data_IF_416526703787
#
_entry.id   IF_416526703787
#
_cell.length_a   1.000
_cell.length_b   1.000
_cell.length_c   1.000
_cell.angle_alpha   90.00
_cell.angle_beta   90.00
_cell.angle_gamma   90.00
#
_symmetry.space_group_name_H-M   'P 1'
#
loop_
_entity.id
_entity.type
_entity.pdbx_description
1 polymer ?
#
# COMPACT_ATOMS: atom_id res chain seq x y z
N UNK A 1 -18.21 4.07 24.63
CA UNK A 1 -17.58 3.47 25.03
C UNK A 1 -17.86 1.89 24.08
N UNK A 2 -16.70 2.01 23.81
CA UNK A 2 -17.21 0.51 22.78
C UNK A 2 -16.08 -0.86 23.34
N UNK A 3 -16.83 -1.73 23.53
CA UNK A 3 -16.44 -3.05 24.61
C UNK A 3 -16.39 -3.82 23.27
N UNK A 4 -14.92 -4.20 22.84
CA UNK A 4 -14.54 -5.46 22.46
C UNK A 4 -14.72 -6.45 23.39
N UNK A 5 -14.92 -7.32 22.37
CA UNK A 5 -14.62 -8.98 22.88
C UNK A 5 -13.24 -8.56 23.41
N UNK A 6 -12.45 -9.02 24.46
CA UNK A 6 -11.21 -8.78 25.17
C UNK A 6 -10.09 -9.82 24.52
N UNK A 7 -9.86 -9.76 23.37
CA UNK A 7 -8.70 -10.55 22.99
C UNK A 7 -7.22 -9.81 23.72
N UNK A 8 -6.20 -10.46 23.66
CA UNK A 8 -5.06 -9.74 24.67
C UNK A 8 -4.13 -9.01 24.48
N UNK A 9 -4.02 -8.05 25.31
CA UNK A 9 -3.42 -6.71 24.79
C UNK A 9 -2.49 -6.93 23.63
N UNK A 10 -3.29 -5.42 23.12
CA UNK A 10 -2.67 -4.74 21.69
C UNK A 10 -2.10 -5.58 20.69
N UNK A 11 -2.82 -6.23 20.10
CA UNK A 11 -2.16 -6.71 18.90
C UNK A 11 -2.31 -5.36 17.87
N UNK A 12 -1.15 -5.08 17.45
CA UNK A 12 -0.58 -3.83 16.55
C UNK A 12 -1.18 -3.97 15.53
N UNK A 13 -1.68 -5.65 15.06
CA UNK A 13 -1.70 -5.60 13.20
C UNK A 13 -2.95 -5.73 13.15
N UNK A 14 -3.03 -5.62 11.61
CA UNK A 14 -4.56 -5.20 10.84
C UNK A 14 -4.69 -5.82 9.80
N UNK A 15 -5.45 -6.90 9.31
CA UNK A 15 -6.05 -7.25 7.84
C UNK A 15 -5.75 -6.27 7.14
N UNK A 16 -6.03 -5.17 7.38
CA UNK A 16 -6.38 -4.19 6.11
C UNK A 16 -5.95 -2.92 6.41
N UNK A 17 -5.66 -2.06 5.49
CA UNK A 17 -5.80 -0.70 5.22
C UNK A 17 -6.95 -0.39 5.79
N UNK A 18 -7.02 0.65 6.96
CA UNK A 18 -8.37 0.75 7.94
C UNK A 18 -8.62 2.48 8.17
N UNK A 19 -9.61 2.70 7.77
CA UNK A 19 -10.04 4.19 8.42
C UNK A 19 -10.18 4.50 9.60
N UNK A 20 -9.99 5.56 10.10
CA UNK A 20 -9.84 6.03 11.68
C UNK A 20 -10.75 6.12 12.14
N UNK A 21 -11.94 5.38 11.61
CA UNK A 21 -13.69 4.91 12.34
C UNK A 21 -13.69 3.78 12.06
N UNK A 22 -12.71 2.72 12.41
CA UNK A 22 -12.51 1.44 12.64
C UNK A 22 -13.66 0.32 11.97
N UNK A 23 -14.33 0.68 11.31
CA UNK A 23 -14.82 -0.20 10.83
C UNK A 23 -15.59 -0.54 9.12
N UNK A 24 -14.46 0.31 8.56
CA UNK A 24 -14.11 0.64 6.80
C UNK A 24 -12.78 0.11 6.57
N UNK A 25 -13.05 -0.72 5.74
CA UNK A 25 -11.89 -1.91 4.16
C UNK A 25 -11.52 -0.68 3.59
N UNK A 26 -10.01 -0.29 2.81
CA UNK A 26 -9.76 0.01 2.17
C UNK A 26 -9.73 -0.10 0.74
N UNK A 27 -9.94 0.50 -0.45
CA UNK A 27 -9.32 -0.07 -1.75
C UNK A 27 -8.11 0.72 -2.52
N UNK A 28 -7.64 -0.28 -3.31
CA UNK A 28 -6.16 -0.09 -3.80
C UNK A 28 -6.91 1.00 -4.95
N UNK A 29 -6.49 1.73 -5.66
CA UNK A 29 -7.13 2.14 -6.86
C UNK A 29 -5.80 2.95 -7.66
N UNK A 30 -5.88 2.54 -8.87
CA UNK A 30 -5.12 2.63 -10.00
C UNK A 30 -5.07 3.79 -10.89
N UNK A 31 -4.46 4.93 -11.28
CA UNK A 31 -5.22 6.05 -11.70
C UNK A 31 -5.00 5.93 -13.24
N UNK A 32 -4.22 5.07 -14.09
CA UNK A 32 -4.17 4.94 -15.38
C UNK A 32 -3.73 5.76 -16.13
N UNK A 33 -4.91 6.18 -17.27
CA UNK A 33 -4.73 7.68 -18.02
C UNK A 33 -5.94 8.20 -17.44
N UNK A 34 -6.50 8.09 -16.07
CA UNK A 34 -7.63 8.86 -15.95
C UNK A 34 -7.45 10.54 -15.60
N UNK A 35 -7.91 11.59 -15.93
CA UNK A 35 -8.45 12.65 -15.61
C UNK A 35 -8.96 12.92 -14.76
N UNK A 36 -8.87 14.42 -13.70
CA UNK A 36 -9.35 14.78 -12.93
C UNK A 36 -10.85 14.43 -12.81
N UNK A 37 -11.55 14.42 -13.67
CA UNK A 37 -13.04 14.07 -13.35
C UNK A 37 -13.59 12.52 -13.09
N UNK A 38 -12.57 11.69 -14.06
CA UNK A 38 -12.91 10.11 -14.10
C UNK A 38 -12.99 10.07 -12.29
N UNK A 39 -11.22 10.20 -12.10
CA UNK A 39 -10.71 9.91 -10.52
C UNK A 39 -12.19 10.56 -9.28
N UNK A 40 -12.89 11.65 -9.34
CA UNK A 40 -13.88 12.29 -8.52
C UNK A 40 -14.58 11.60 -8.83
N UNK A 41 -15.26 10.87 -9.81
CA UNK A 41 -16.55 10.20 -10.06
C UNK A 41 -16.60 8.48 -9.54
N UNK A 42 -14.89 7.79 -9.66
CA UNK A 42 -14.59 7.05 -9.24
C UNK A 42 -14.86 6.62 -7.53
N UNK A 43 -13.96 7.73 -7.20
CA UNK A 43 -13.99 7.96 -5.34
C UNK A 43 -15.62 8.26 -5.05
N UNK A 44 -16.51 8.93 -5.99
CA UNK A 44 -18.11 9.01 -5.36
C UNK A 44 -18.69 7.31 -5.74
N UNK A 45 -17.94 6.59 -6.34
CA UNK A 45 -18.55 5.39 -6.46
C UNK A 45 -18.00 4.47 -5.04
N UNK A 46 -16.55 4.56 -5.19
CA UNK A 46 -15.95 4.06 -4.01
C UNK A 46 -16.01 4.06 -2.50
N UNK A 47 -16.98 5.08 -2.37
CA UNK A 47 -17.46 5.36 -1.09
C UNK A 47 -19.08 4.90 -0.35
N UNK A 48 -19.42 4.34 -1.95
CA UNK A 48 -20.26 3.42 -1.61
C UNK A 48 -20.38 2.18 -0.90
N UNK A 49 -19.11 1.55 -0.96
CA UNK A 49 -18.42 0.62 -0.68
C UNK A 49 -17.34 0.71 0.22
N UNK A 50 -16.55 1.53 0.60
CA UNK A 50 -15.34 1.55 1.26
C UNK A 50 -15.19 2.98 2.04
N UNK A 51 -14.07 2.96 3.11
CA UNK A 51 -14.13 4.21 3.79
C UNK A 51 -12.88 4.78 3.38
N UNK A 52 -11.66 4.14 2.35
CA UNK A 52 -10.93 4.77 2.22
C UNK A 52 -9.97 3.89 0.97
N UNK A 53 -9.10 5.03 0.04
CA UNK A 53 -8.12 4.51 -1.06
C UNK A 53 -6.98 4.64 -0.73
N UNK A 54 -6.04 3.65 -1.25
CA UNK A 54 -4.63 3.65 -1.16
C UNK A 54 -4.32 4.41 -3.15
N UNK A 55 -3.81 4.84 -3.02
CA UNK A 55 -2.99 5.43 -4.06
C UNK A 55 -1.51 5.17 -4.24
N UNK A 56 -0.85 4.79 -5.74
CA UNK A 56 0.60 4.76 -5.44
C UNK A 56 1.04 5.97 -6.40
N UNK A 57 0.77 7.21 -6.15
CA UNK A 57 1.25 8.51 -6.09
C UNK A 57 -0.08 9.80 -5.70
N UNK A 58 0.14 10.91 -5.54
CA UNK A 58 -0.71 11.62 -4.62
C UNK A 58 -0.81 13.20 -5.80
N UNK A 59 -0.19 13.41 -6.33
CA UNK A 59 -0.26 14.64 -7.64
C UNK A 59 -0.34 13.86 -8.75
N UNK A 60 -1.90 14.11 -9.62
CA UNK A 60 -1.86 12.99 -10.79
C UNK A 60 -3.14 14.05 -11.27
N UNK A 61 -2.93 14.13 -12.83
CA UNK A 61 -3.58 14.73 -14.03
C UNK A 61 -4.13 16.13 -13.60
N UNK A 62 -3.02 16.40 -12.83
CA UNK A 62 -3.44 18.39 -12.29
C UNK A 62 -4.16 18.32 -10.98
N UNK A 63 -4.43 17.42 -10.30
CA UNK A 63 -5.13 17.65 -9.02
C UNK A 63 -4.51 16.29 -8.07
N UNK A 64 -4.79 16.90 -6.94
CA UNK A 64 -4.38 16.82 -5.64
C UNK A 64 -5.21 15.64 -4.99
N UNK A 65 -4.99 14.39 -5.18
CA UNK A 65 -6.11 13.17 -4.46
C UNK A 65 -6.33 12.86 -3.22
N UNK A 66 -5.80 13.89 -2.35
CA UNK A 66 -6.40 13.88 -1.04
C UNK A 66 -7.33 15.13 -1.01
N UNK A 67 -6.90 15.97 -2.03
CA UNK A 67 -8.62 17.18 -1.93
C UNK A 67 -9.55 16.00 -2.36
N UNK A 68 -9.50 15.50 -3.60
CA UNK A 68 -10.51 14.43 -4.07
C UNK A 68 -11.12 13.36 -3.35
N UNK A 69 -10.33 12.64 -1.95
CA UNK A 69 -10.64 12.12 -1.30
C UNK A 69 -11.54 12.87 -0.23
N UNK A 70 -11.42 13.68 0.27
CA UNK A 70 -11.75 14.65 0.82
C UNK A 70 -13.38 14.85 0.50
N UNK A 71 -13.04 15.06 -0.69
CA UNK A 71 -14.32 15.53 -1.23
C UNK A 71 -15.73 15.12 -1.26
N UNK A 72 -15.34 13.42 -1.70
CA UNK A 72 -15.86 11.98 -2.00
C UNK A 72 -16.26 11.77 -0.45
N UNK A 73 -15.83 12.19 0.70
CA UNK A 73 -16.03 11.66 1.90
C UNK A 73 -14.94 10.29 2.57
N UNK A 74 -14.06 10.46 1.48
CA UNK A 74 -12.79 9.10 1.72
C UNK A 74 -11.84 9.20 2.67
N UNK A 75 -11.08 8.55 2.65
CA UNK A 75 -9.97 8.94 3.71
C UNK A 75 -8.75 8.18 2.74
N UNK A 76 -7.59 8.79 2.85
CA UNK A 76 -6.78 8.15 1.88
C UNK A 76 -5.11 7.82 2.53
N UNK A 77 -4.56 6.53 1.90
CA UNK A 77 -3.41 6.51 2.90
C UNK A 77 -2.70 6.70 0.89
N UNK A 78 -2.21 8.27 1.07
CA UNK A 78 -1.64 8.43 -0.18
C UNK A 78 -0.32 7.86 -0.71
N UNK A 79 -0.01 7.92 -1.76
CA UNK A 79 1.04 7.26 -2.80
C UNK A 79 2.01 8.14 -2.90
N UNK A 80 3.75 7.80 -2.57
CA UNK A 80 4.50 9.03 -3.62
C UNK A 80 5.87 7.65 -3.97
N UNK A 81 5.73 8.36 -5.47
CA UNK A 81 6.71 7.78 -6.56
C UNK A 81 8.36 7.58 -5.73
N UNK A 82 8.68 6.90 -5.91
CA UNK A 82 10.02 6.73 -5.67
C UNK A 82 11.19 6.18 -6.92
N UNK A 83 10.40 6.20 -7.62
CA UNK A 83 11.39 5.55 -9.35
C UNK A 83 11.29 6.83 -10.24
N UNK A 84 9.87 7.86 -10.27
CA UNK A 84 10.20 9.09 -10.77
C UNK A 84 10.40 10.28 -10.29
N UNK A 85 11.59 10.54 -9.64
CA UNK A 85 11.88 11.48 -8.83
C UNK A 85 11.35 12.76 -8.92
N UNK A 86 10.90 13.51 -9.95
CA UNK A 86 10.06 14.94 -10.55
C UNK A 86 8.65 14.50 -9.96
N UNK A 87 8.09 13.57 -10.26
CA UNK A 87 6.49 12.90 -9.82
C UNK A 87 6.97 12.55 -8.29
N UNK A 88 7.69 12.00 -7.85
CA UNK A 88 7.73 12.32 -6.26
C UNK A 88 7.75 13.52 -5.58
N UNK A 89 9.18 14.03 -5.90
CA UNK A 89 8.72 15.50 -5.39
C UNK A 89 7.39 16.58 -5.86
N UNK A 90 6.51 16.08 -6.80
CA UNK A 90 5.25 16.70 -6.68
C UNK A 90 4.35 16.02 -5.85
N UNK A 91 4.29 15.12 -6.03
CA UNK A 91 3.72 14.20 -4.23
C UNK A 91 3.95 14.07 -3.08
N UNK A 92 4.74 14.69 -2.67
CA UNK A 92 5.33 15.26 -1.52
C UNK A 92 5.04 16.44 -1.39
N UNK A 93 4.84 17.49 -2.18
CA UNK A 93 4.11 18.88 -2.33
C UNK A 93 2.87 18.57 -2.19
N UNK A 94 2.03 17.67 -2.66
CA UNK A 94 0.53 17.59 -2.66
C UNK A 94 0.24 17.01 -1.40
N UNK A 95 1.40 16.07 -0.82
CA UNK A 95 0.54 15.34 0.62
C UNK A 95 0.90 16.73 1.69
N UNK A 96 2.04 17.39 1.79
CA UNK A 96 2.25 18.55 2.62
C UNK A 96 1.16 19.59 2.38
N UNK A 97 0.16 20.24 1.15
CA UNK A 97 -0.58 20.94 1.06
C UNK A 97 -2.13 19.79 1.28
N UNK A 98 -2.06 19.05 1.04
CA UNK A 98 -3.51 18.06 1.27
C UNK A 98 -3.56 18.21 2.99
N UNK A 99 -2.28 17.92 3.73
CA UNK A 99 -2.44 17.96 5.07
C UNK A 99 -2.72 19.15 5.86
N UNK A 100 -2.15 20.32 5.21
CA UNK A 100 -3.01 21.74 5.91
C UNK A 100 -4.44 22.00 5.57
N UNK A 101 -4.78 21.36 4.34
CA UNK A 101 -6.38 21.95 3.84
C UNK A 101 -6.97 20.62 4.74
N UNK A 102 -6.32 19.56 4.38
CA UNK A 102 -7.06 18.09 5.21
C UNK A 102 -6.75 17.21 5.87
N UNK A 103 -6.71 17.37 7.26
CA UNK A 103 -5.77 17.12 8.41
C UNK A 103 -6.25 15.86 8.72
N UNK A 104 -8.04 15.45 8.58
CA UNK A 104 -8.40 14.48 9.11
C UNK A 104 -8.49 13.13 7.66
N UNK A 105 -7.61 13.40 6.54
CA UNK A 105 -8.23 13.09 5.28
C UNK A 105 -7.26 12.23 4.74
N UNK A 106 -5.54 12.34 5.49
CA UNK A 106 -4.87 11.76 5.28
C UNK A 106 -4.54 10.59 6.17
N UNK A 107 -4.36 9.40 6.08
CA UNK A 107 -4.22 7.97 6.90
C UNK A 107 -2.57 7.91 7.19
N UNK A 108 -1.96 7.69 5.78
CA UNK A 108 -0.99 7.51 5.99
C UNK A 108 -0.09 7.97 4.62
N UNK A 109 1.34 8.05 4.27
CA UNK A 109 1.88 8.17 3.42
C UNK A 109 2.76 6.75 2.94
N UNK A 110 2.41 5.98 2.09
CA UNK A 110 2.77 4.94 1.69
C UNK A 110 4.06 4.96 0.27
N UNK A 111 5.00 4.95 0.79
CA UNK A 111 5.58 4.72 -0.53
C UNK A 111 6.01 3.17 -1.23
N UNK A 112 6.10 3.34 -2.50
CA UNK A 112 5.65 2.32 -3.70
C UNK A 112 6.89 2.01 -4.36
N UNK A 113 7.62 1.07 -4.17
CA UNK A 113 8.66 0.65 -5.98
C UNK A 113 7.38 0.05 -6.80
N UNK A 114 7.42 0.84 -7.69
CA UNK A 114 6.99 0.10 -9.15
C UNK A 114 8.76 -0.66 -9.01
N UNK A 115 8.54 -1.64 -8.77
CA UNK A 115 10.15 -2.75 -9.20
C UNK A 115 9.86 -2.05 -10.63
N UNK A 116 11.17 -1.30 -10.82
CA UNK A 116 12.05 -1.12 -12.32
C UNK A 116 12.02 -2.21 -13.18
N UNK A 117 11.29 -2.06 -13.85
CA UNK A 117 10.92 -3.84 -14.41
C UNK A 117 10.20 -4.79 -13.73
N UNK A 118 8.93 -4.67 -13.46
CA UNK A 118 8.38 -6.23 -13.74
C UNK A 118 8.80 -7.22 -14.93
N UNK A 119 9.96 -7.12 -15.27
CA UNK A 119 10.49 -8.23 -16.15
C UNK A 119 9.26 -9.59 -15.91
N UNK A 120 8.42 -9.61 -16.50
CA UNK A 120 7.56 -11.09 -16.26
C UNK A 120 8.24 -11.99 -16.83
N UNK A 121 9.24 -12.44 -15.80
CA UNK A 121 10.68 -13.73 -16.26
C UNK A 121 9.32 -14.87 -16.23
N UNK A 122 8.86 -15.28 -17.60
CA UNK A 122 7.92 -16.34 -17.89
C UNK A 122 9.19 -17.47 -18.25
N UNK A 123 10.77 -17.24 -17.58
CA UNK A 123 11.17 -18.18 -18.05
C UNK A 123 11.69 -19.20 -16.58
N UNK A 124 11.57 -18.41 -15.44
CA UNK A 124 11.66 -18.95 -14.17
C UNK A 124 10.55 -20.09 -13.99
N UNK A 125 11.49 -21.33 -14.19
CA UNK A 125 10.76 -22.55 -14.31
C UNK A 125 10.04 -22.77 -12.95
N UNK A 126 8.78 -23.01 -13.02
CA UNK A 126 8.11 -23.77 -11.82
C UNK A 126 7.57 -22.86 -10.67
N UNK A 127 8.16 -21.62 -10.99
CA UNK A 127 7.85 -20.89 -9.51
C UNK A 127 7.96 -19.29 -9.82
N UNK A 128 6.74 -18.92 -10.75
CA UNK A 128 6.21 -17.70 -11.16
C UNK A 128 6.43 -16.97 -9.76
N UNK A 129 7.08 -16.05 -8.97
CA UNK A 129 7.61 -15.52 -8.09
C UNK A 129 7.72 -14.24 -8.65
N UNK A 130 7.12 -12.82 -8.28
CA UNK A 130 7.46 -11.60 -8.34
C UNK A 130 8.70 -11.28 -7.63
N UNK A 131 9.60 -11.32 -7.57
CA UNK A 131 10.75 -10.83 -7.16
C UNK A 131 11.64 -9.76 -7.14
N UNK A 132 11.46 -8.47 -6.10
CA UNK A 132 11.85 -7.17 -6.19
C UNK A 132 13.19 -7.50 -6.97
N UNK A 133 13.80 -6.99 -8.49
CA UNK A 133 14.92 -7.11 -8.97
C UNK A 133 16.20 -6.54 -7.84
N UNK A 134 15.99 -5.21 -7.98
CA UNK A 134 16.72 -4.40 -7.16
C UNK A 134 16.17 -3.91 -5.95
N UNK A 135 16.33 -4.66 -4.84
CA UNK A 135 15.94 -4.18 -3.05
C UNK A 135 16.86 -3.11 -2.83
N UNK A 136 18.06 -3.42 -2.77
CA UNK A 136 18.80 -2.35 -2.19
C UNK A 136 18.86 -0.74 -2.59
N UNK A 137 18.62 -0.53 -4.16
CA UNK A 137 18.52 0.55 -4.63
C UNK A 137 16.94 1.38 -4.64
N UNK A 138 16.08 0.36 -4.33
CA UNK A 138 14.51 0.51 -4.22
C UNK A 138 14.20 0.75 -2.51
N UNK A 139 14.99 0.17 -1.65
CA UNK A 139 15.02 0.79 -0.26
C UNK A 139 15.76 2.15 0.35
N UNK A 140 16.91 1.89 -0.98
CA UNK A 140 17.54 3.52 -1.15
C UNK A 140 16.51 4.44 -1.24
N UNK A 141 16.02 4.49 -2.63
CA UNK A 141 14.92 5.43 -2.96
C UNK A 141 13.70 6.04 -1.61
N UNK A 142 13.41 4.84 -1.39
CA UNK A 142 12.63 5.04 -0.21
C UNK A 142 12.69 5.76 0.74
N UNK A 143 14.03 5.76 1.62
CA UNK A 143 14.24 6.63 2.41
C UNK A 143 14.83 7.76 2.35
N UNK A 144 15.35 8.10 0.79
CA UNK A 144 15.39 9.16 0.14
C UNK A 144 13.99 10.41 0.07
N UNK A 145 12.84 9.39 0.03
CA UNK A 145 11.38 9.94 -0.07
C UNK A 145 11.01 10.12 1.09
N UNK A 146 11.02 9.48 2.21
CA UNK A 146 10.60 9.17 3.41
C UNK A 146 11.45 11.13 4.35
N UNK A 147 13.00 10.93 3.68
CA UNK A 147 13.44 12.10 4.50
C UNK A 147 13.01 13.87 3.73
N UNK A 148 12.84 12.93 2.56
CA UNK A 148 12.39 14.62 1.57
C UNK A 148 10.74 15.17 2.22
N UNK A 149 10.44 14.39 2.54
CA UNK A 149 8.91 13.95 3.20
C UNK A 149 9.06 14.70 4.67
N UNK A 150 9.64 14.32 5.64
CA UNK A 150 9.68 15.12 6.78
C UNK A 150 10.45 16.63 6.64
N UNK A 151 10.76 16.60 5.81
CA UNK A 151 11.81 18.06 5.61
C UNK A 151 10.71 18.90 5.33
N UNK A 152 10.37 18.73 3.95
CA UNK A 152 9.45 19.53 3.06
C UNK A 152 7.87 19.64 4.67
N UNK A 153 7.25 19.46 5.02
CA UNK A 153 6.54 18.84 5.72
C UNK A 153 7.13 19.81 7.24
N UNK A 154 8.10 19.99 7.62
CA UNK A 154 9.34 20.90 8.43
C UNK A 154 8.80 21.75 7.87
N UNK A 155 9.69 22.55 6.99
CA UNK A 155 9.36 23.54 6.56
C UNK A 155 8.42 24.43 6.39
N UNK A 156 7.11 23.58 5.92
CA UNK A 156 5.97 24.12 5.84
C UNK A 156 4.88 24.56 7.41
N UNK A 157 5.79 23.75 8.51
CA UNK A 157 5.40 23.57 9.69
C UNK A 157 3.88 23.00 9.69
N UNK A 158 3.90 21.74 9.14
CA UNK A 158 3.18 20.64 8.98
C UNK A 158 3.56 19.68 9.81
N UNK A 159 3.54 19.14 11.21
CA UNK A 159 3.62 17.81 11.49
C UNK A 159 3.47 17.04 11.01
N UNK A 160 4.41 16.53 9.97
CA UNK A 160 4.36 15.22 9.30
C UNK A 160 4.60 14.33 10.26
N UNK A 161 5.45 14.44 11.94
CA UNK A 161 4.99 13.32 12.80
C UNK A 161 3.60 11.86 13.07
N UNK A 162 2.60 13.26 12.87
CA UNK A 162 1.34 12.37 13.53
C UNK A 162 1.33 11.80 12.02
N UNK A 163 1.24 11.85 10.45
CA UNK A 163 1.02 10.79 10.18
C UNK A 163 2.16 9.58 9.82
N UNK A 164 1.63 8.31 9.99
CA UNK A 164 2.38 7.01 9.58
C UNK A 164 3.33 6.79 8.42
N UNK A 165 4.50 6.85 8.23
CA UNK A 165 4.84 6.08 7.28
C UNK A 165 5.04 5.00 6.81
N UNK A 166 4.65 4.16 5.63
CA UNK A 166 4.38 2.68 5.34
C UNK A 166 4.84 2.51 3.78
N UNK A 167 5.68 1.56 4.49
CA UNK A 167 6.56 1.04 2.93
C UNK A 167 5.97 -0.35 2.61
N UNK A 168 5.49 -0.39 1.30
CA UNK A 168 4.90 -1.70 1.19
C UNK A 168 5.21 -2.48 -0.26
N UNK A 169 5.72 -3.58 0.20
CA UNK A 169 6.07 -4.37 -0.65
C UNK A 169 5.56 -5.94 -0.51
N UNK A 170 5.86 -6.84 -1.52
CA UNK A 170 5.24 -8.22 -1.11
C UNK A 170 5.86 -8.51 -0.68
N UNK A 171 5.15 -10.15 0.25
CA UNK A 171 5.55 -10.80 1.53
C UNK A 171 6.89 -11.18 1.33
N UNK A 172 7.55 -11.68 0.22
CA UNK A 172 8.86 -12.38 -0.04
C UNK A 172 9.84 -11.70 0.02
N UNK A 173 9.67 -9.91 -0.68
CA UNK A 173 10.37 -8.98 -0.41
C UNK A 173 10.33 -8.70 1.32
N UNK A 174 9.24 -8.75 1.96
CA UNK A 174 9.67 -8.41 3.40
C UNK A 174 10.64 -9.53 4.11
N UNK A 175 10.18 -10.74 3.87
CA UNK A 175 11.29 -11.66 4.45
C UNK A 175 12.60 -12.16 3.99
N UNK A 176 12.96 -11.27 2.59
CA UNK A 176 14.50 -11.55 2.81
C UNK A 176 15.35 -10.04 3.32
N UNK A 177 16.60 -10.65 3.38
CA UNK A 177 17.92 -10.05 3.88
C UNK A 177 17.58 -8.44 3.96
N UNK A 178 17.47 -8.23 2.58
CA UNK A 178 18.04 -6.81 2.33
C UNK A 178 16.84 -5.55 2.67
N UNK A 179 15.51 -6.00 3.18
CA UNK A 179 14.53 -5.20 3.86
C UNK A 179 14.61 -5.21 5.23
N UNK A 180 15.38 -5.36 5.83
CA UNK A 180 15.90 -5.80 7.49
C UNK A 180 16.07 -4.19 7.83
N UNK A 181 16.58 -3.48 7.14
CA UNK A 181 17.20 -2.21 7.36
C UNK A 181 16.39 -1.04 6.85
N UNK A 182 15.20 -0.87 6.59
CA UNK A 182 14.17 -0.17 6.47
C UNK A 182 13.24 -0.11 7.71
N UNK A 183 12.97 -1.52 8.15
CA UNK A 183 11.60 -1.89 9.17
C UNK A 183 11.53 -0.73 10.40
N UNK A 184 13.45 -0.26 10.81
CA UNK A 184 13.05 0.88 11.71
C UNK A 184 12.85 2.42 11.60
N UNK A 185 12.80 2.53 9.85
CA UNK A 185 12.71 3.82 9.18
C UNK A 185 11.36 4.14 8.69
N UNK A 186 10.52 3.52 9.09
CA UNK A 186 8.69 3.12 8.70
C UNK A 186 8.22 3.08 10.11
N UNK A 187 7.28 3.93 10.25
CA UNK A 187 5.72 3.62 11.52
C UNK A 187 5.33 1.78 10.83
N UNK A 188 4.69 1.60 9.95
CA UNK A 188 3.97 0.72 9.51
C UNK A 188 4.59 -0.36 8.27
N UNK A 189 4.66 -1.71 8.12
CA UNK A 189 4.83 -2.85 7.48
C UNK A 189 3.27 -2.76 6.50
N UNK A 190 3.43 -2.27 5.21
CA UNK A 190 2.50 -2.45 4.31
C UNK A 190 2.60 -4.25 3.59
N UNK A 191 1.94 -4.98 3.35
CA UNK A 191 2.42 -6.17 2.61
C UNK A 191 1.63 -6.67 1.60
N UNK A 192 1.96 -6.98 0.23
CA UNK A 192 1.01 -7.44 -0.67
C UNK A 192 1.21 -9.01 -0.47
N UNK A 193 0.07 -9.83 -0.74
CA UNK A 193 -0.25 -11.20 -0.91
C UNK A 193 -1.24 -11.46 -1.72
N UNK A 194 -0.02 -12.19 -3.26
CA UNK A 194 -1.54 -12.55 -4.29
C UNK A 194 -1.04 -14.13 -4.09
N UNK A 195 -2.05 -14.50 -3.73
CA UNK A 195 -2.39 -15.85 -4.35
C UNK A 195 -2.20 -16.79 -5.24
N UNK A 196 -2.69 -15.20 -5.90
CA UNK A 196 -3.16 -15.66 -7.53
C UNK A 196 -1.76 -16.30 -8.59
N UNK A 197 -0.99 -15.55 -7.72
CA UNK A 197 0.04 -15.76 -9.01
C UNK A 197 1.47 -16.50 -8.42
N UNK A 198 0.97 -17.18 -7.05
CA UNK A 198 1.81 -18.41 -6.62
C UNK A 198 1.48 -19.87 -7.30
N UNK A 199 2.97 -20.47 -7.29
CA UNK A 199 3.22 -21.93 -7.87
C UNK A 199 2.71 -22.93 -6.95
N UNK A 200 2.52 -22.28 -5.34
CA UNK A 200 1.95 -23.72 -4.71
C UNK A 200 1.07 -24.26 -5.21
N UNK A 201 0.59 -25.53 -4.61
CA UNK A 201 0.34 -26.83 -4.53
C UNK A 201 -1.38 -26.32 -4.82
N UNK A 202 -1.78 -26.59 -5.75
CA UNK A 202 -3.33 -26.62 -6.23
C UNK A 202 -4.29 -27.29 -5.29
N UNK A 203 -3.96 -28.25 -4.39
CA UNK A 203 -4.36 -28.48 -3.46
C UNK A 203 -4.10 -27.54 -1.70
N UNK A 204 -3.79 -26.42 -1.98
CA UNK A 204 -4.11 -25.41 -0.70
C UNK A 204 -5.26 -24.14 -1.50
N UNK A 205 -6.07 -24.30 -0.42
CA UNK A 205 -7.07 -23.22 -0.87
C UNK A 205 -6.53 -21.65 -0.90
N UNK A 206 -7.05 -20.31 -1.97
CA UNK A 206 -5.97 -19.48 -1.56
C UNK A 206 -6.31 -18.72 -0.62
N UNK A 207 -7.02 -18.81 0.14
CA UNK A 207 -7.34 -18.07 1.47
C UNK A 207 -6.10 -18.97 2.53
N UNK A 208 -6.18 -20.35 2.50
CA UNK A 208 -5.32 -21.07 3.69
C UNK A 208 -4.17 -20.29 3.06
N UNK A 209 -3.60 -20.25 1.53
CA UNK A 209 -2.33 -19.77 1.05
C UNK A 209 -1.82 -18.24 1.82
N UNK A 210 -3.09 -17.07 1.73
CA UNK A 210 -2.69 -15.86 2.13
C UNK A 210 -2.61 -15.71 3.60
N UNK A 211 -3.32 -16.70 4.40
CA UNK A 211 -3.43 -16.80 5.79
C UNK A 211 -1.76 -17.36 6.22
N UNK A 212 -1.43 -18.16 5.25
CA UNK A 212 -0.08 -18.97 5.53
C UNK A 212 1.40 -17.56 5.71
N UNK A 213 0.95 -17.34 4.45
CA UNK A 213 2.32 -16.02 4.23
C UNK A 213 1.71 -15.28 4.92
N UNK A 214 0.20 -14.57 5.32
CA UNK A 214 0.07 -13.49 6.09
C UNK A 214 0.87 -13.91 7.78
N UNK A 215 0.60 -15.16 8.40
CA UNK A 215 1.20 -15.28 9.85
C UNK A 215 2.66 -15.31 9.61
N UNK A 216 3.34 -15.65 8.08
CA UNK A 216 4.90 -15.79 8.09
C UNK A 216 5.58 -14.08 8.25
N UNK A 217 5.13 -13.43 7.97
CA UNK A 217 5.23 -12.21 7.66
C UNK A 217 5.17 -11.47 9.38
N UNK A 218 3.63 -11.71 10.08
CA UNK A 218 3.48 -11.42 11.63
C UNK A 218 4.62 -11.92 12.29
N UNK A 219 4.91 -13.20 12.25
CA UNK A 219 6.13 -13.93 12.97
C UNK A 219 7.17 -12.92 12.50
N UNK A 220 7.57 -12.89 11.72
CA UNK A 220 9.19 -11.99 11.53
C UNK A 220 9.30 -10.71 11.88
N UNK A 221 7.70 -10.10 11.95
CA UNK A 221 7.63 -8.42 12.68
C UNK A 221 7.02 -8.49 13.93
N UNK A 222 7.05 -9.25 14.91
CA UNK A 222 6.46 -9.30 15.66
C UNK A 222 6.23 -7.94 16.67
N UNK A 223 6.95 -7.12 16.64
CA UNK A 223 6.61 -5.23 17.56
C UNK A 223 6.25 -4.53 16.27
N UNK A 224 6.20 -4.69 14.94
CA UNK A 224 5.70 -4.05 14.09
C UNK A 224 4.41 -3.73 13.42
N UNK A 225 3.56 -2.99 13.27
CA UNK A 225 2.49 -2.63 13.03
C UNK A 225 2.50 -3.05 11.26
N UNK A 226 1.77 -4.09 10.99
CA UNK A 226 1.77 -5.04 9.74
C UNK A 226 0.14 -4.72 9.40
N UNK A 227 0.16 -3.94 8.09
CA UNK A 227 -1.25 -4.49 7.44
C UNK A 227 -1.28 -4.85 6.06
N UNK A 228 -1.99 -5.68 5.94
CA UNK A 228 -2.84 -6.58 4.40
C UNK A 228 -2.72 -4.73 3.24
N UNK A 229 -1.91 -4.50 2.87
CA UNK A 229 -1.56 -3.24 1.52
C UNK A 229 -2.46 -3.79 0.15
N UNK A 230 -2.57 -5.20 -0.13
CA UNK A 230 -2.73 -5.31 -1.28
C UNK A 230 -3.02 -7.32 -1.16
N UNK A 231 -4.36 -7.27 -1.34
CA UNK A 231 -4.71 -9.06 -1.87
C UNK A 231 -6.03 -9.06 -2.68
N UNK A 232 -5.88 -9.96 -3.63
CA UNK A 232 -7.32 -9.88 -4.62
C UNK A 232 -7.02 -11.19 -5.78
N UNK A 233 -8.30 -11.46 -6.34
CA UNK A 233 -8.40 -12.41 -7.02
C UNK A 233 -9.00 -11.67 -8.63
N UNK A 234 -8.57 -12.11 -9.62
CA UNK A 234 -8.88 -11.76 -10.84
C UNK A 234 -10.80 -12.65 -11.35
N UNK A 235 -11.57 -11.33 -11.88
CA UNK A 235 -12.72 -11.96 -12.39
C UNK A 235 -12.67 -12.58 -13.73
N UNK A 236 -11.92 -12.17 -14.39
CA UNK A 236 -11.51 -12.87 -15.88
C UNK A 236 -9.99 -13.13 -16.32
N UNK A 237 -9.70 -13.47 -16.76
CA UNK A 237 -8.11 -13.26 -17.70
C UNK A 237 -8.20 -15.06 -17.61
N UNK A 238 -6.47 -14.96 -18.27
CA UNK A 238 -5.57 -16.26 -18.02
C UNK A 238 -5.37 -17.17 -17.19
N UNK A 239 -5.45 -18.09 -16.75
CA UNK A 239 -4.79 -19.51 -15.55
C UNK A 239 -4.06 -18.97 -15.62
N UNK A 240 -3.44 -18.90 -14.30
CA UNK A 240 -1.87 -18.90 -14.13
C UNK A 240 -1.84 -19.61 -12.90
N UNK A 241 -0.61 -21.01 -13.04
CA UNK A 241 -0.22 -21.96 -12.45
C UNK A 241 -1.12 -22.66 -11.78
N UNK A 242 -2.61 -22.85 -12.55
CA UNK A 242 -3.68 -24.10 -12.66
C UNK A 242 -4.80 -23.05 -11.94
N UNK A 243 -4.26 -21.27 -11.37
CA UNK A 243 -5.40 -20.91 -10.40
C UNK A 243 -6.49 -20.55 -11.99
N UNK A 244 -7.55 -20.47 -11.66
CA UNK A 244 -8.94 -19.89 -12.71
C UNK A 244 -9.53 -18.85 -12.06
N UNK A 245 -10.31 -17.97 -12.81
CA UNK A 245 -11.08 -16.97 -12.47
C UNK A 245 -12.64 -17.60 -12.33
N UNK A 246 -12.90 -17.22 -11.39
CA UNK A 246 -14.49 -17.76 -11.36
C UNK A 246 -15.55 -17.58 -12.72
N UNK A 247 -15.98 -18.27 -13.06
CA UNK A 247 -16.74 -18.83 -14.40
C UNK A 247 -18.31 -18.04 -14.23
#
# INVERSE_FOLDING_TARGET
MCNLPQLAPESTTSIAMTSINCDGVGVCYFLGTDNATTISSDFAKIKERFSAVRTYQTASSGSNLIDVAAQAGLQIHAGVSINDRDQGDRDIQAIVDGLKRHPTTLLSVSTYGKALEYDWDHNLGGTQRRVLKDATTTISLAKEAIQRLRAAAATANVEADPTPIVMVHEDQDWLSIETKGIVSSVNIIGVVIQPYYDATDASTTPIQDLTSRWNAIVQAFPTKKVVLAGTGWPTNGLIVNEHSTPA
#
